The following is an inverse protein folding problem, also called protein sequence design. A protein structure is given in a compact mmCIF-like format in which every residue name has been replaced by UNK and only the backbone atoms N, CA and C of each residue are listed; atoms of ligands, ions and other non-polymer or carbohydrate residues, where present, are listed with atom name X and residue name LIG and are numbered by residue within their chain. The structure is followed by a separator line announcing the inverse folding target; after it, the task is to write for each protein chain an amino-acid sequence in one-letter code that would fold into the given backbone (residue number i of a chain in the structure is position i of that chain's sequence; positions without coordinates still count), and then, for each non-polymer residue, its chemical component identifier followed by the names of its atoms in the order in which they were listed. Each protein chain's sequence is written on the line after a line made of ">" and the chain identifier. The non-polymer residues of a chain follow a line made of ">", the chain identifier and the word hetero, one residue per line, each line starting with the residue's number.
data_IF_239062958133
#
_entry.id   IF_239062958133
#
_cell.length_a   1.000
_cell.length_b   1.000
_cell.length_c   1.000
_cell.angle_alpha   90.00
_cell.angle_beta   90.00
_cell.angle_gamma   90.00
#
_symmetry.space_group_name_H-M   'P 1'
#
loop_
_entity.id
_entity.type
_entity.pdbx_description
1 polymer ?
#
# COMPACT_ATOMS: atom_id res chain seq x y z
N UNK A 1 5.67 -34.38 12.18
CA UNK A 1 4.56 -33.11 10.58
C UNK A 1 3.82 -32.17 11.35
N UNK A 2 4.09 -30.87 11.15
CA UNK A 2 3.03 -30.19 11.95
C UNK A 2 1.81 -29.56 11.17
N UNK A 3 1.09 -30.25 11.14
CA UNK A 3 -0.41 -29.88 10.56
C UNK A 3 -0.66 -28.57 10.35
N UNK A 4 -0.64 -28.00 9.58
CA UNK A 4 -0.97 -26.17 9.27
C UNK A 4 -2.12 -26.12 9.56
N UNK A 5 -2.98 -25.47 9.90
CA UNK A 5 -4.40 -24.64 10.56
C UNK A 5 -4.32 -24.14 8.99
N UNK A 6 -5.89 -24.34 8.97
CA UNK A 6 -6.44 -23.67 7.88
C UNK A 6 -6.07 -21.85 8.21
N UNK A 7 -5.86 -21.42 9.27
CA UNK A 7 -5.80 -19.98 9.59
C UNK A 7 -4.07 -19.70 9.11
N UNK A 8 -2.85 -20.32 9.56
CA UNK A 8 -1.89 -19.82 9.11
C UNK A 8 -1.65 -20.42 7.36
N UNK A 9 -2.64 -21.22 6.82
CA UNK A 9 -1.97 -21.36 5.60
C UNK A 9 -2.92 -20.50 4.56
N UNK A 10 -4.40 -19.46 5.03
CA UNK A 10 -4.51 -18.84 4.54
C UNK A 10 -3.58 -17.47 4.85
N UNK A 11 -3.02 -17.01 6.18
CA UNK A 11 -2.24 -16.27 6.55
C UNK A 11 -0.99 -16.50 5.22
N UNK A 12 -0.57 -17.33 4.56
CA UNK A 12 0.56 -17.50 4.11
C UNK A 12 0.39 -17.17 2.45
N UNK A 13 -1.00 -17.88 2.20
CA UNK A 13 -1.04 -17.41 0.81
C UNK A 13 -2.15 -15.72 0.93
N UNK A 14 -2.11 -15.18 1.81
CA UNK A 14 -2.55 -13.67 1.62
C UNK A 14 -1.35 -12.87 1.86
N UNK A 15 -0.52 -13.43 2.04
CA UNK A 15 1.09 -12.61 1.93
C UNK A 15 1.64 -12.83 0.69
N UNK A 16 1.50 -14.11 0.11
CA UNK A 16 2.05 -14.01 -1.19
C UNK A 16 1.44 -13.19 -2.26
N UNK A 17 -0.03 -13.13 -2.25
CA UNK A 17 -0.86 -12.52 -3.07
C UNK A 17 -0.39 -11.31 -2.98
N UNK A 18 0.14 -10.40 -1.91
CA UNK A 18 0.33 -9.01 -1.83
C UNK A 18 1.89 -9.02 -2.32
N UNK A 19 2.20 -10.38 -1.88
CA UNK A 19 3.66 -9.48 -2.78
C UNK A 19 3.66 -9.90 -4.50
N UNK A 20 3.09 -10.76 -5.20
CA UNK A 20 2.60 -10.69 -6.18
C UNK A 20 2.09 -9.41 -6.85
N UNK A 21 0.75 -8.94 -6.10
CA UNK A 21 0.31 -7.61 -6.86
C UNK A 21 1.54 -6.73 -6.50
N UNK A 22 2.16 -6.57 -5.44
CA UNK A 22 3.54 -5.28 -5.77
C UNK A 22 4.16 -5.80 -6.56
N UNK A 23 4.93 -6.96 -7.07
CA UNK A 23 5.64 -7.19 -8.05
C UNK A 23 4.78 -7.18 -9.37
N UNK A 24 3.95 -7.17 -10.04
CA UNK A 24 2.80 -6.84 -11.11
C UNK A 24 2.67 -5.29 -10.95
N UNK A 25 2.43 -4.57 -9.39
CA UNK A 25 2.38 -2.90 -10.02
C UNK A 25 3.84 -2.39 -10.28
N UNK A 26 4.82 -3.05 -10.06
CA UNK A 26 6.47 -2.16 -10.64
C UNK A 26 6.40 -2.65 -12.01
N UNK A 27 5.88 -3.82 -12.35
CA UNK A 27 6.16 -4.38 -13.91
C UNK A 27 5.55 -3.70 -14.31
N UNK A 28 4.25 -3.52 -14.41
CA UNK A 28 3.38 -2.64 -15.44
C UNK A 28 3.83 -1.28 -15.34
N UNK A 29 4.16 -0.09 -14.33
CA UNK A 29 4.76 0.85 -14.36
C UNK A 29 5.63 1.20 -15.02
N UNK A 30 7.12 0.32 -15.02
CA UNK A 30 8.30 0.22 -15.49
C UNK A 30 8.14 -0.45 -16.67
N UNK A 31 7.14 -0.94 -17.23
CA UNK A 31 7.71 -1.84 -18.82
C UNK A 31 7.13 -0.88 -20.25
N UNK A 32 8.51 -1.05 -20.84
CA UNK A 32 8.24 -0.12 -22.24
C UNK A 32 7.35 -1.05 -23.09
N UNK A 33 6.33 -1.83 -23.11
CA UNK A 33 6.08 -2.33 -24.11
C UNK A 33 4.80 -2.28 -23.98
N UNK A 34 4.05 -1.74 -24.63
CA UNK A 34 2.58 -1.33 -24.36
C UNK A 34 1.95 -3.14 -24.60
N UNK A 35 2.08 -3.51 -25.06
CA UNK A 35 1.24 -5.18 -25.38
C UNK A 35 1.88 -5.89 -24.01
N UNK A 36 3.25 -5.86 -23.55
CA UNK A 36 3.46 -6.69 -22.51
C UNK A 36 3.23 -5.79 -21.42
N UNK A 37 2.87 -4.27 -21.47
CA UNK A 37 2.17 -3.79 -20.18
C UNK A 37 0.51 -4.32 -20.16
N UNK A 38 0.00 -4.90 -21.30
CA UNK A 38 -1.77 -5.18 -21.01
C UNK A 38 -1.40 -6.53 -20.74
N UNK A 39 -0.66 -7.19 -21.05
CA UNK A 39 -0.79 -9.04 -20.05
C UNK A 39 -0.07 -9.09 -18.86
N UNK A 40 0.36 -8.06 -18.13
CA UNK A 40 0.83 -7.80 -16.79
C UNK A 40 -0.56 -7.01 -16.41
N UNK A 41 -1.25 -6.61 -16.50
CA UNK A 41 -2.56 -5.74 -16.33
C UNK A 41 -3.44 -6.86 -16.21
N UNK A 42 -3.62 -7.80 -17.44
CA UNK A 42 -4.42 -8.84 -17.40
C UNK A 42 -3.97 -10.10 -15.97
N UNK A 43 -3.13 -10.17 -15.88
CA UNK A 43 -2.72 -11.08 -14.51
C UNK A 43 -2.69 -10.31 -13.48
N UNK A 44 -2.23 -9.31 -13.46
CA UNK A 44 -2.87 -8.38 -11.99
C UNK A 44 -3.77 -8.15 -11.77
N UNK A 45 -5.00 -8.02 -12.62
CA UNK A 45 -6.41 -8.17 -11.95
C UNK A 45 -6.95 -9.72 -11.65
N UNK A 46 -6.33 -10.58 -12.26
CA UNK A 46 -6.79 -11.90 -11.50
C UNK A 46 -6.10 -11.86 -10.02
N UNK A 47 -4.93 -11.83 -10.31
CA UNK A 47 -3.98 -11.54 -8.71
C UNK A 47 -4.36 -10.96 -7.86
N UNK A 48 -5.67 -9.86 -8.16
CA UNK A 48 -6.10 -9.09 -7.54
C UNK A 48 -7.42 -9.71 -6.81
N UNK A 49 -8.69 -11.16 -7.92
CA UNK A 49 -9.17 -11.19 -7.41
C UNK A 49 -9.14 -12.81 -6.20
N UNK A 50 -7.72 -13.14 -6.82
CA UNK A 50 -7.35 -13.91 -5.65
C UNK A 50 -7.15 -13.53 -4.06
N UNK A 51 -6.03 -12.35 -4.32
CA UNK A 51 -6.08 -11.46 -2.95
C UNK A 51 -7.51 -11.20 -2.30
N UNK A 52 -8.29 -11.04 -2.76
CA UNK A 52 -9.65 -10.27 -2.54
C UNK A 52 -10.18 -11.13 -2.04
N UNK A 53 -10.18 -12.75 -2.25
CA UNK A 53 -10.93 -13.95 -2.37
C UNK A 53 -10.57 -14.56 -1.01
N UNK A 54 -8.99 -14.83 -1.07
CA UNK A 54 -8.54 -15.17 0.33
C UNK A 54 -8.96 -13.81 1.58
N UNK A 55 -8.62 -12.85 1.30
CA UNK A 55 -9.04 -11.86 2.19
C UNK A 55 -10.67 -11.87 2.70
N UNK A 56 -11.61 -12.44 1.94
CA UNK A 56 -12.81 -12.60 2.16
C UNK A 56 -13.59 -13.85 3.29
N UNK A 57 -12.43 -14.78 2.75
CA UNK A 57 -12.39 -16.10 3.46
C UNK A 57 -11.84 -15.88 5.33
N UNK A 58 -10.75 -15.28 5.12
CA UNK A 58 -10.16 -14.70 6.55
C UNK A 58 -10.87 -13.28 7.16
N UNK A 59 -11.52 -12.54 6.58
CA UNK A 59 -12.45 -11.95 7.48
C UNK A 59 -13.80 -12.47 7.75
N UNK A 60 -14.29 -13.31 7.10
CA UNK A 60 -15.23 -13.98 7.56
C UNK A 60 -15.19 -15.33 8.42
N UNK A 61 -14.24 -15.66 8.89
CA UNK A 61 -13.83 -16.56 9.83
C UNK A 61 -13.10 -15.93 11.06
N UNK A 62 -13.45 -14.45 10.64
CA UNK A 62 -12.88 -13.76 11.87
C UNK A 62 -11.40 -13.92 12.23
N UNK A 63 -10.39 -14.05 11.24
CA UNK A 63 -8.76 -14.20 11.46
C UNK A 63 -8.23 -13.42 10.97
N UNK A 64 -8.85 -12.25 10.41
CA UNK A 64 -7.92 -11.11 10.19
C UNK A 64 -9.27 -9.88 10.30
N UNK A 65 -9.10 -9.17 11.65
CA UNK A 65 -9.82 -8.27 12.14
C UNK A 65 -9.21 -6.52 11.18
N UNK A 66 -10.87 -5.96 10.82
CA UNK A 66 -10.30 -4.49 10.71
C UNK A 66 -10.53 -3.72 12.29
N UNK A 67 -9.56 -2.67 12.45
CA UNK A 67 -9.77 -2.18 13.40
C UNK A 67 -10.47 -0.78 12.54
N UNK A 68 -11.58 -0.47 13.06
CA UNK A 68 -11.97 0.87 11.97
C UNK A 68 -11.08 1.93 13.10
N UNK A 69 -10.39 3.18 12.34
CA UNK A 69 -10.11 4.02 12.61
C UNK A 69 -10.74 5.25 13.39
N UNK A 70 -10.80 5.56 14.54
CA UNK A 70 -11.47 6.43 15.74
C UNK A 70 -11.44 7.37 15.16
N UNK A 71 -12.35 8.47 15.32
CA UNK A 71 -12.85 9.62 14.94
C UNK A 71 -11.80 10.74 15.53
N UNK A 72 -10.90 10.38 16.77
CA UNK A 72 -9.96 10.85 17.15
C UNK A 72 -8.73 10.22 16.34
N UNK A 73 -8.24 9.31 15.87
CA UNK A 73 -7.26 8.89 15.20
C UNK A 73 -7.77 9.89 13.26
N UNK A 74 -8.51 9.78 13.47
CA UNK A 74 -8.77 10.35 11.97
C UNK A 74 -8.64 11.90 11.77
N UNK A 75 -8.99 12.39 13.18
CA UNK A 75 -9.29 14.19 13.56
C UNK A 75 -7.49 14.75 13.28
N UNK A 76 -6.81 13.58 14.36
CA UNK A 76 -4.81 14.19 14.68
C UNK A 76 -4.31 13.86 12.29
N UNK A 77 -4.96 12.48 12.21
CA UNK A 77 -4.52 12.43 10.70
C UNK A 77 -4.52 13.84 9.76
N UNK A 78 -5.90 14.17 10.16
CA UNK A 78 -6.17 15.80 9.24
C UNK A 78 -5.53 16.61 10.01
N UNK A 79 -5.52 16.97 11.28
CA UNK A 79 -4.44 18.09 12.06
C UNK A 79 -2.99 17.86 10.98
N UNK A 80 -2.25 16.79 11.50
CA UNK A 80 -1.03 16.49 10.59
C UNK A 80 -0.70 16.52 9.04
N UNK A 81 -1.72 16.22 8.57
CA UNK A 81 -1.93 16.50 6.51
C UNK A 81 -1.87 18.21 6.70
N UNK A 82 -2.09 18.89 7.68
CA UNK A 82 -2.52 20.37 7.01
C UNK A 82 -1.50 20.98 7.36
N UNK A 83 -0.95 20.59 8.41
CA UNK A 83 0.23 21.35 9.28
C UNK A 83 1.59 20.70 8.17
N UNK A 84 1.54 19.42 7.51
CA UNK A 84 2.47 18.95 6.37
C UNK A 84 2.24 20.21 5.18
N UNK A 85 1.27 20.15 4.64
CA UNK A 85 0.85 20.61 3.90
C UNK A 85 1.41 22.44 3.95
N UNK A 86 1.17 22.95 5.26
CA UNK A 86 1.77 23.91 5.30
C UNK A 86 3.24 24.12 4.97
N UNK A 87 3.94 23.02 5.66
CA UNK A 87 5.46 23.20 5.52
C UNK A 87 5.74 23.34 4.46
N UNK A 88 5.15 22.63 3.43
CA UNK A 88 5.13 22.16 2.12
C UNK A 88 5.10 23.40 1.23
N UNK A 89 4.34 24.50 1.47
CA UNK A 89 3.69 26.02 1.24
C UNK A 89 4.77 26.07 1.69
N UNK A 90 5.22 26.53 3.08
CA UNK A 90 6.33 27.51 3.53
C UNK A 90 7.92 27.34 2.86
N UNK A 91 7.94 25.79 2.53
CA UNK A 91 9.43 25.50 1.90
C UNK A 91 9.63 25.25 0.56
N UNK A 92 8.38 25.97 -0.33
CA UNK A 92 8.28 26.34 -1.58
C UNK A 92 8.84 27.85 -1.86
N UNK A 93 8.48 28.79 -0.21
CA UNK A 93 8.97 30.00 -0.65
C UNK A 93 10.65 30.66 -0.21
N UNK A 94 10.94 29.84 0.41
CA UNK A 94 12.54 29.45 0.84
C UNK A 94 12.90 28.98 -0.03
N UNK A 95 12.64 27.64 -1.20
CA UNK A 95 12.82 27.75 -2.29
C UNK A 95 13.10 28.19 -3.28
N UNK A 96 12.31 29.52 -3.46
CA UNK A 96 12.57 30.81 -4.57
C UNK A 96 13.27 31.58 -4.25
N UNK A 97 13.94 31.13 -3.11
CA UNK A 97 14.88 32.55 -2.72
C UNK A 97 16.25 31.96 -1.87
N UNK A 98 16.50 30.86 -1.78
CA UNK A 98 17.87 30.35 -1.91
C UNK A 98 18.11 28.90 -2.51
N UNK A 99 18.85 29.09 -3.88
CA UNK A 99 19.28 27.93 -4.32
C UNK A 99 20.55 27.30 -3.87
N UNK A 100 19.76 26.42 -3.32
CA UNK A 100 20.99 24.79 -2.83
C UNK A 100 20.24 24.27 -2.24
N UNK A 101 20.08 23.36 -2.54
CA UNK A 101 19.56 22.15 -2.59
C UNK A 101 19.46 21.09 -0.73
N UNK A 102 18.47 20.77 0.07
CA UNK A 102 18.92 19.92 1.41
C UNK A 102 18.74 18.08 0.44
N UNK A 103 19.30 17.28 1.70
CA UNK A 103 19.00 16.17 1.33
C UNK A 103 17.70 15.52 1.68
N UNK A 104 16.88 14.57 0.86
CA UNK A 104 15.99 13.85 1.12
C UNK A 104 16.05 12.37 2.39
N UNK A 105 15.46 12.71 3.21
CA UNK A 105 15.89 11.74 4.37
C UNK A 105 14.51 11.63 5.17
N UNK A 106 13.38 11.21 4.75
CA UNK A 106 12.25 10.83 5.47
C UNK A 106 11.82 9.98 4.27
N UNK A 107 11.36 8.37 5.27
CA UNK A 107 10.96 7.32 4.88
C UNK A 107 9.15 7.46 5.17
N UNK A 108 8.20 7.16 3.98
CA UNK A 108 6.76 7.30 4.04
C UNK A 108 6.46 5.87 5.04
N UNK A 109 5.25 6.25 6.02
CA UNK A 109 4.92 5.41 6.83
C UNK A 109 3.75 4.69 5.91
N UNK A 110 3.85 3.84 5.78
CA UNK A 110 3.19 2.41 5.09
C UNK A 110 1.68 2.38 5.99
N UNK A 111 0.46 3.07 5.98
CA UNK A 111 -0.49 2.48 6.47
C UNK A 111 -1.12 1.70 5.64
N UNK A 112 -1.53 0.61 6.09
CA UNK A 112 -1.78 -0.82 5.20
C UNK A 112 -3.21 -0.24 5.48
N UNK A 113 -4.21 -0.19 4.34
CA UNK A 113 -5.72 -0.19 4.23
C UNK A 113 -5.85 -1.85 4.06
#
# INVERSE_FOLDING_TARGET
>A
MQLFDDKTMCSDCLASEKLLTSCYNTAITECASDQLRRDFMAVYQDEQNCLKAVWDVMHAKGWYQLSMASQQEISQLQQRLQQEQMQLQQGGMMGAQMGMAPQVGGGIPQYRV
#
